data_IF_140694216473
#
_entry.id   IF_140694216473
#
_cell.length_a   1.000
_cell.length_b   1.000
_cell.length_c   1.000
_cell.angle_alpha   90.00
_cell.angle_beta   90.00
_cell.angle_gamma   90.00
#
_symmetry.space_group_name_H-M   'P 1'
#
loop_
_entity.id
_entity.type
_entity.pdbx_description
1 polymer ?
#
# COMPACT_ATOMS: atom_id res chain seq x y z
N UNK A 1 9.24 -13.01 12.68
CA UNK A 1 8.54 -11.94 13.72
C UNK A 1 7.61 -10.99 12.79
N UNK A 2 6.62 -10.48 13.79
CA UNK A 2 6.34 -9.57 12.54
C UNK A 2 6.08 -7.98 13.38
N UNK A 3 6.28 -7.23 12.32
CA UNK A 3 6.20 -5.72 12.74
C UNK A 3 5.51 -4.83 13.14
N UNK A 4 4.12 -4.93 12.99
CA UNK A 4 2.57 -4.64 13.56
C UNK A 4 1.68 -6.47 13.11
N UNK A 5 0.39 -6.00 13.78
CA UNK A 5 -0.48 -7.02 13.15
C UNK A 5 -1.72 -6.17 12.79
N UNK A 6 -2.66 -6.85 12.09
CA UNK A 6 -3.62 -5.76 11.45
C UNK A 6 -4.95 -6.74 11.14
N UNK A 7 -5.96 -6.47 12.19
CA UNK A 7 -7.15 -7.69 11.93
C UNK A 7 -8.12 -6.97 10.98
N UNK A 8 -7.77 -7.80 10.05
CA UNK A 8 -9.07 -7.32 8.48
C UNK A 8 -10.23 -7.22 8.69
N UNK A 9 -11.84 -6.51 8.18
CA UNK A 9 -12.96 -6.63 8.27
C UNK A 9 -13.51 -7.83 8.62
N UNK A 10 -13.23 -8.78 7.35
CA UNK A 10 -13.14 -10.66 8.11
C UNK A 10 -12.64 -10.91 8.94
N UNK A 11 -12.46 -10.10 10.28
CA UNK A 11 -12.02 -10.66 10.89
C UNK A 11 -10.58 -11.42 11.18
N UNK A 12 -9.77 -11.76 9.91
CA UNK A 12 -8.62 -12.62 9.46
C UNK A 12 -7.39 -12.03 10.37
N UNK A 13 -6.36 -12.36 10.49
CA UNK A 13 -5.33 -11.63 11.78
C UNK A 13 -4.23 -11.83 10.37
N UNK A 14 -3.55 -10.56 10.17
CA UNK A 14 -2.12 -10.28 9.00
C UNK A 14 -1.46 -10.17 10.00
N UNK A 15 -0.30 -10.05 9.65
CA UNK A 15 1.28 -9.52 10.05
C UNK A 15 2.07 -8.92 8.86
N UNK A 16 2.65 -7.85 8.70
CA UNK A 16 3.33 -7.30 8.61
C UNK A 16 4.41 -7.68 8.61
N UNK A 17 5.63 -8.36 8.02
CA UNK A 17 6.95 -9.07 8.11
C UNK A 17 8.20 -8.51 7.41
N UNK A 18 7.71 -7.40 6.57
CA UNK A 18 8.38 -6.51 5.87
C UNK A 18 8.14 -4.70 4.92
N UNK A 19 8.85 -4.13 5.72
CA UNK A 19 8.53 -2.59 4.91
C UNK A 19 9.33 -2.26 4.17
N UNK A 20 9.23 -1.45 3.08
CA UNK A 20 9.72 -0.23 2.57
C UNK A 20 8.88 0.97 2.48
N UNK A 21 9.48 1.61 2.25
CA UNK A 21 9.04 3.34 2.56
C UNK A 21 9.87 3.93 1.81
N UNK A 22 9.12 4.60 0.93
CA UNK A 22 10.04 5.66 0.31
C UNK A 22 9.37 7.37 -0.13
N UNK A 23 9.68 8.34 0.18
CA UNK A 23 8.73 9.74 0.07
C UNK A 23 8.47 9.72 -1.40
N UNK A 24 7.08 10.15 -1.32
CA UNK A 24 6.64 10.30 -2.71
C UNK A 24 7.13 11.17 -3.77
N UNK A 25 7.16 11.98 -3.45
CA UNK A 25 7.57 13.17 -4.34
C UNK A 25 9.30 13.04 -4.29
N UNK A 26 9.89 12.06 -3.35
CA UNK A 26 11.62 12.01 -3.34
C UNK A 26 11.88 11.98 -4.85
N UNK A 27 12.89 12.91 -5.40
CA UNK A 27 13.62 13.44 -6.62
C UNK A 27 12.99 14.04 -7.67
N UNK A 28 11.47 14.46 -7.00
CA UNK A 28 11.07 15.82 -8.04
C UNK A 28 12.04 16.79 -7.92
N UNK A 29 12.73 17.47 -8.73
CA UNK A 29 13.89 18.51 -9.22
C UNK A 29 13.00 19.58 -8.78
N UNK A 30 12.01 19.72 -9.85
CA UNK A 30 11.14 21.12 -10.12
C UNK A 30 9.87 21.36 -10.27
N UNK A 31 9.12 22.12 -9.84
CA UNK A 31 7.61 21.78 -10.37
C UNK A 31 6.68 22.06 -9.04
N UNK A 32 5.26 21.48 -9.14
CA UNK A 32 4.33 21.13 -8.25
C UNK A 32 3.56 19.83 -8.61
N UNK A 33 3.01 18.95 -7.36
CA UNK A 33 2.40 18.04 -7.88
C UNK A 33 1.08 18.36 -8.51
N UNK A 34 1.18 17.44 -9.60
CA UNK A 34 -0.10 18.07 -10.19
C UNK A 34 -0.91 16.48 -11.22
N UNK A 35 -1.99 16.51 -11.52
CA UNK A 35 -2.43 15.35 -11.60
C UNK A 35 -1.83 14.23 -12.90
N UNK A 36 -1.25 15.12 -13.52
CA UNK A 36 -0.43 13.88 -14.82
C UNK A 36 0.85 13.32 -13.62
N UNK A 37 1.66 14.06 -13.37
CA UNK A 37 2.37 13.11 -11.80
C UNK A 37 1.94 12.32 -11.43
N UNK A 38 1.08 12.43 -10.61
CA UNK A 38 0.59 11.81 -9.81
C UNK A 38 0.05 10.09 -10.41
N UNK A 39 -0.84 10.25 -11.83
CA UNK A 39 -1.29 9.60 -12.27
C UNK A 39 0.00 8.17 -12.61
N UNK A 40 1.00 8.99 -13.35
CA UNK A 40 2.27 8.12 -13.48
C UNK A 40 3.12 7.54 -12.33
N UNK A 41 3.01 8.35 -11.07
CA UNK A 41 3.09 7.70 -10.12
C UNK A 41 2.53 6.56 -9.13
N UNK A 42 1.22 6.59 -9.30
CA UNK A 42 0.03 5.62 -9.06
C UNK A 42 0.03 4.63 -9.81
N UNK A 43 0.12 4.90 -11.01
CA UNK A 43 0.74 3.69 -12.22
C UNK A 43 1.80 2.55 -12.25
N UNK A 44 2.74 3.19 -11.35
CA UNK A 44 4.11 2.24 -11.52
C UNK A 44 3.90 1.80 -9.85
N UNK A 45 3.19 2.01 -9.32
CA UNK A 45 2.64 1.14 -7.76
C UNK A 45 2.75 -0.39 -7.87
N UNK A 46 2.43 -1.15 -9.09
CA UNK A 46 2.17 -2.48 -8.92
C UNK A 46 3.66 -2.66 -9.27
N UNK A 47 4.32 -2.11 -9.96
CA UNK A 47 5.84 -2.72 -10.33
C UNK A 47 7.26 -2.17 -8.89
N UNK A 48 6.96 -1.57 -8.73
CA UNK A 48 7.11 -1.17 -6.95
C UNK A 48 6.73 -2.55 -5.98
N UNK A 49 6.27 -3.19 -6.18
CA UNK A 49 5.46 -4.22 -5.27
C UNK A 49 6.40 -5.35 -5.58
N UNK A 50 5.90 -5.72 -7.52
CA UNK A 50 6.61 -6.43 -7.77
C UNK A 50 8.43 -6.35 -7.99
N UNK A 51 8.66 -5.55 -7.98
CA UNK A 51 10.16 -5.72 -7.86
C UNK A 51 11.08 -5.70 -6.45
N UNK A 52 10.01 -5.09 -4.99
CA UNK A 52 10.88 -5.59 -4.10
C UNK A 52 10.29 -6.67 -3.17
N UNK A 53 9.45 -7.44 -3.93
CA UNK A 53 8.95 -8.91 -3.58
C UNK A 53 9.11 -9.71 -4.66
N UNK A 54 9.70 -10.20 -5.53
CA UNK A 54 9.40 -10.47 -6.41
C UNK A 54 8.83 -11.92 -6.35
N UNK A 55 8.05 -12.39 -7.28
CA UNK A 55 7.01 -13.96 -7.70
C UNK A 55 5.76 -14.11 -6.59
N UNK A 56 6.20 -12.80 -5.78
CA UNK A 56 4.29 -12.58 -4.82
C UNK A 56 3.35 -11.80 -5.12
N UNK A 57 1.94 -12.12 -4.58
CA UNK A 57 0.69 -11.45 -5.31
C UNK A 57 0.87 -9.98 -5.35
N UNK A 58 0.63 -9.29 -5.70
CA UNK A 58 0.66 -7.51 -5.46
C UNK A 58 -0.54 -7.09 -5.30
N UNK A 59 -1.50 -6.75 -4.18
CA UNK A 59 -2.70 -5.83 -4.43
C UNK A 59 -1.94 -4.26 -4.31
N UNK A 60 -2.48 -2.88 -4.61
CA UNK A 60 -2.30 -1.99 -4.91
C UNK A 60 -4.17 -0.95 -3.98
N UNK A 61 -3.49 -0.45 -3.38
CA UNK A 61 -4.98 0.48 -2.37
C UNK A 61 -4.24 1.68 -3.01
N UNK A 62 -5.62 2.00 -4.12
CA UNK A 62 -6.12 3.76 -4.58
C UNK A 62 -5.67 4.63 -3.04
N UNK A 63 -4.69 5.16 -3.94
CA UNK A 63 -4.27 6.34 -2.33
C UNK A 63 -5.40 7.77 -2.62
N UNK A 64 -5.52 8.11 -1.85
CA UNK A 64 -6.87 9.32 -1.78
C UNK A 64 -5.54 10.61 -2.10
N UNK A 65 -6.60 11.72 -2.86
CA UNK A 65 -5.92 12.53 -3.36
C UNK A 65 -6.38 13.46 -2.67
N UNK A 66 -5.47 15.04 -2.93
CA UNK A 66 -5.79 15.83 -1.60
C UNK A 66 -5.82 17.22 -2.72
N UNK A 67 -6.38 17.92 -2.53
CA UNK A 67 -7.14 19.14 -4.15
C UNK A 67 -7.09 20.32 -2.99
N UNK A 68 -5.41 20.80 -2.79
CA UNK A 68 -5.22 22.40 -2.21
C UNK A 68 -6.25 23.47 -2.92
N UNK A 69 -6.65 24.18 -2.03
CA UNK A 69 -7.26 25.45 -2.67
C UNK A 69 -6.22 26.52 -3.39
N UNK A 70 -7.56 26.52 -4.80
CA UNK A 70 -6.75 27.44 -5.90
C UNK A 70 -6.08 28.75 -4.95
N UNK A 71 -5.12 29.17 -4.64
CA UNK A 71 -4.83 30.50 -4.48
C UNK A 71 -5.43 31.54 -5.61
N UNK A 72 -5.75 32.58 -4.97
CA UNK A 72 -6.70 33.70 -6.07
C UNK A 72 -5.09 34.53 -6.54
N UNK A 73 -5.30 34.57 -8.09
CA UNK A 73 -4.41 35.18 -8.73
C UNK A 73 -3.31 34.32 -9.38
N UNK A 74 -3.01 32.92 -8.80
CA UNK A 74 -1.85 32.03 -9.08
C UNK A 74 -2.47 31.34 -10.16
N UNK A 75 -1.83 31.73 -11.14
CA UNK A 75 -2.32 30.40 -12.64
C UNK A 75 -1.08 29.74 -12.56
N UNK A 76 -1.59 28.26 -12.58
CA UNK A 76 -0.35 27.03 -12.15
C UNK A 76 -0.41 26.47 -13.92
N UNK A 77 0.98 26.40 -14.35
CA UNK A 77 0.91 26.17 -15.73
C UNK A 77 0.77 24.67 -16.21
N UNK A 78 0.62 24.01 -15.36
CA UNK A 78 0.25 22.40 -15.29
C UNK A 78 -1.26 21.72 -14.88
N UNK A 79 -2.15 23.00 -14.64
CA UNK A 79 -3.44 22.38 -14.25
C UNK A 79 -3.34 22.65 -12.58
N UNK A 80 -4.52 22.33 -11.93
CA UNK A 80 -4.39 22.32 -9.97
C UNK A 80 -3.62 21.76 -9.56
N UNK A 81 -3.37 22.07 -8.77
CA UNK A 81 -2.14 21.40 -7.48
C UNK A 81 -2.85 19.88 -7.07
N UNK A 82 -2.56 19.00 -7.08
CA UNK A 82 -3.25 17.55 -6.67
C UNK A 82 -2.25 16.53 -5.77
N UNK A 83 -2.50 16.54 -4.83
CA UNK A 83 -1.10 15.23 -3.96
C UNK A 83 -1.60 14.63 -3.07
N UNK A 84 -1.17 13.73 -3.67
CA UNK A 84 -1.28 12.24 -3.00
C UNK A 84 -0.13 12.14 -1.43
N UNK A 85 -0.53 11.14 -1.06
CA UNK A 85 0.07 10.80 0.53
C UNK A 85 1.51 10.73 1.21
N UNK A 86 2.53 11.24 1.35
CA UNK A 86 4.12 11.61 1.78
C UNK A 86 5.06 10.43 1.59
N UNK A 87 4.39 9.41 1.78
CA UNK A 87 5.09 8.60 1.66
C UNK A 87 3.87 6.95 1.13
N UNK A 88 5.03 6.68 -0.05
CA UNK A 88 4.51 4.89 -0.38
C UNK A 88 5.24 3.97 0.64
N UNK A 89 4.82 3.05 0.25
CA UNK A 89 4.79 2.03 1.38
C UNK A 89 4.28 0.74 0.39
N UNK A 90 5.44 -0.21 0.37
CA UNK A 90 5.25 -1.70 0.22
C UNK A 90 5.56 -2.35 1.18
N UNK A 91 4.55 -3.38 1.90
CA UNK A 91 4.54 -4.48 2.62
C UNK A 91 4.40 -5.87 1.98
N UNK A 92 4.93 -6.16 3.11
CA UNK A 92 4.64 -8.29 3.08
C UNK A 92 4.12 -8.16 4.16
N UNK A 93 2.53 -8.93 3.57
CA UNK A 93 1.54 -9.44 4.80
C UNK A 93 1.87 -10.93 4.98
N UNK A 94 1.11 -11.49 5.81
CA UNK A 94 1.07 -12.94 6.00
C UNK A 94 0.26 -13.28 7.16
N UNK A 95 -0.70 -14.37 6.71
CA UNK A 95 -1.74 -15.07 7.54
C UNK A 95 -1.11 -16.38 7.65
N UNK A 96 -2.15 -17.23 8.32
CA UNK A 96 -2.38 -18.66 8.17
C UNK A 96 -3.02 -18.90 7.01
N UNK A 97 -3.08 -20.18 6.28
CA UNK A 97 -3.75 -20.31 5.10
C UNK A 97 -4.45 -19.86 4.55
N UNK A 98 -4.59 -19.78 3.04
CA UNK A 98 -6.49 -19.29 2.26
C UNK A 98 -7.11 -21.13 2.64
N UNK A 99 -6.34 -22.37 1.75
CA UNK A 99 -6.74 -23.15 2.20
C UNK A 99 -7.41 -23.39 3.54
N UNK A 100 -8.23 -24.29 3.83
CA UNK A 100 -8.96 -24.92 5.18
C UNK A 100 -8.59 -26.22 5.04
N UNK A 101 -7.75 -26.85 4.43
CA UNK A 101 -7.68 -28.53 3.96
C UNK A 101 -6.92 -29.29 5.41
N UNK A 102 -6.61 -30.82 5.34
CA UNK A 102 -5.60 -30.90 6.47
C UNK A 102 -4.49 -30.63 6.35
N UNK A 103 -3.98 -29.67 5.35
CA UNK A 103 -2.64 -29.91 5.59
C UNK A 103 -2.40 -27.82 5.86
N UNK A 104 -3.54 -27.50 5.95
CA UNK A 104 -3.55 -26.03 6.48
C UNK A 104 -2.24 -25.36 7.18
N UNK A 105 -2.16 -26.25 8.49
CA UNK A 105 -1.28 -26.08 9.36
C UNK A 105 0.44 -26.00 9.04
N UNK A 106 0.51 -27.01 7.68
CA UNK A 106 1.97 -26.86 6.92
C UNK A 106 2.06 -25.51 5.68
N UNK A 107 1.07 -24.49 5.91
CA UNK A 107 1.31 -23.22 5.03
C UNK A 107 0.80 -21.96 5.68
N UNK A 108 1.75 -21.49 5.25
CA UNK A 108 1.25 -19.65 4.80
C UNK A 108 0.32 -19.01 3.91
N UNK A 109 -0.37 -18.00 3.98
CA UNK A 109 -0.56 -17.24 2.88
C UNK A 109 0.25 -15.85 2.94
N UNK A 110 0.25 -15.69 1.89
CA UNK A 110 1.24 -13.90 1.55
C UNK A 110 0.88 -13.03 0.72
N UNK A 111 0.57 -11.71 0.92
CA UNK A 111 0.30 -10.57 0.37
C UNK A 111 1.46 -9.28 0.05
N UNK A 112 1.76 -9.13 -1.05
CA UNK A 112 2.20 -8.16 -1.03
C UNK A 112 1.19 -6.93 -1.57
N UNK A 113 1.07 -5.97 -0.43
CA UNK A 113 0.72 -4.99 -0.15
C UNK A 113 1.29 -3.09 -0.91
N UNK A 114 0.95 -2.37 -1.36
CA UNK A 114 0.87 -1.16 -1.61
C UNK A 114 0.40 0.16 -1.71
N UNK A 115 0.53 0.41 -0.34
CA UNK A 115 -0.52 1.83 -0.47
C UNK A 115 0.51 2.70 0.12
N UNK A 116 -0.36 3.98 0.14
CA UNK A 116 0.01 5.46 -0.08
C UNK A 116 -0.15 6.02 1.50
N UNK A 117 0.75 6.66 2.98
CA UNK A 117 0.15 7.21 3.76
C UNK A 117 0.75 8.66 4.43
N UNK A 118 0.05 9.32 5.26
CA UNK A 118 0.80 10.48 5.10
C UNK A 118 2.13 10.62 5.83
N UNK A 119 2.54 9.82 7.06
CA UNK A 119 3.73 9.93 7.60
C UNK A 119 4.29 8.70 7.70
N UNK A 120 5.57 8.35 7.82
CA UNK A 120 6.56 7.25 8.06
C UNK A 120 6.10 6.28 9.32
N UNK A 121 4.76 6.31 9.82
CA UNK A 121 4.38 5.13 10.69
C UNK A 121 3.72 4.33 10.74
N UNK A 122 3.95 3.12 11.05
CA UNK A 122 3.71 1.98 10.64
C UNK A 122 2.34 1.85 11.12
N UNK A 123 0.88 1.20 10.14
CA UNK A 123 -0.18 1.26 10.57
C UNK A 123 0.12 -0.19 11.97
N UNK A 124 -0.97 0.33 12.80
CA UNK A 124 -1.41 -0.73 13.98
C UNK A 124 -2.49 -0.86 13.68
N UNK A 125 -3.23 -1.70 14.56
CA UNK A 125 -4.75 -2.68 14.16
C UNK A 125 -5.34 -1.68 14.87
N UNK A 126 -5.31 -0.46 15.89
CA UNK A 126 -6.28 0.69 15.50
C UNK A 126 -5.97 1.78 15.09
N UNK A 127 -4.71 1.65 14.08
CA UNK A 127 -4.73 2.93 12.84
C UNK A 127 -4.83 2.86 11.93
N UNK A 128 -4.80 1.16 11.33
CA UNK A 128 -5.02 0.89 9.73
C UNK A 128 -6.25 1.20 9.48
N UNK A 129 -6.51 2.30 8.13
CA UNK A 129 -7.24 2.81 7.85
C UNK A 129 -7.88 1.26 7.39
N UNK A 130 -9.51 2.01 7.05
CA UNK A 130 -10.48 0.91 6.78
C UNK A 130 -9.93 0.14 5.11
N UNK A 131 -9.30 0.84 4.25
CA UNK A 131 -8.83 0.43 2.49
C UNK A 131 -7.53 -0.81 3.21
N UNK A 132 -6.90 -1.01 4.24
CA UNK A 132 -6.11 -1.68 4.77
C UNK A 132 -7.02 -2.84 5.42
N UNK A 133 -8.13 -2.84 6.21
CA UNK A 133 -8.53 -3.37 6.83
C UNK A 133 -9.23 -4.25 5.71
N UNK A 134 -9.80 -3.80 4.45
CA UNK A 134 -10.77 -4.38 3.64
C UNK A 134 -10.37 -4.95 2.46
N UNK A 135 -8.66 -5.26 2.74
CA UNK A 135 -7.97 -6.17 1.48
C UNK A 135 -8.91 -7.42 1.12
N UNK A 136 -8.77 -7.91 -0.25
CA UNK A 136 -9.28 -8.42 -0.56
C UNK A 136 -8.38 -10.09 -0.28
N UNK A 137 -8.21 -10.50 0.99
CA UNK A 137 -7.05 -11.14 1.19
C UNK A 137 -7.27 -13.32 0.76
N UNK A 138 -8.95 -13.62 0.66
CA UNK A 138 -8.86 -14.23 0.34
C UNK A 138 -9.12 -14.98 -1.19
N UNK A 139 -9.08 -13.93 -1.88
CA UNK A 139 -8.96 -13.98 -3.12
C UNK A 139 -7.37 -13.29 -3.62
N UNK A 140 -7.27 -12.86 -3.45
CA UNK A 140 -5.51 -12.52 -3.81
C UNK A 140 -4.17 -12.91 -2.93
N UNK A 141 -4.42 -13.41 -2.03
CA UNK A 141 -3.22 -14.08 -1.08
C UNK A 141 -3.23 -15.00 -1.48
N UNK A 142 -1.88 -15.63 -1.74
CA UNK A 142 -0.95 -17.02 -2.13
C UNK A 142 -0.87 -18.00 -0.94
N UNK A 143 -1.37 -19.22 -1.03
CA UNK A 143 -0.33 -20.18 -0.02
C UNK A 143 1.07 -20.73 -0.46
N UNK A 144 1.89 -20.66 0.51
CA UNK A 144 3.05 -21.00 0.35
C UNK A 144 3.23 -22.23 1.51
N UNK A 145 4.78 -23.17 1.37
CA UNK A 145 4.75 -23.92 2.82
C UNK A 145 5.35 -23.69 3.29
N UNK A 146 5.67 -24.09 4.89
CA UNK A 146 6.53 -23.05 5.46
C UNK A 146 7.90 -24.12 5.72
#
# INVERSE_FOLDING_TARGET
MALTMITLSSGRRTYLSQVWMTGTYDGLIEGYPFRYINDRMVANLPQQGAHRFPGSPVHVIPPIREYPEAQPGRHLPFGPEELLPRVICVGMFESSAVDTGPDAPLYRSRLVVVWMQPTAVLPSDETAGLDLRDLPWDEMAKDEEI
#
